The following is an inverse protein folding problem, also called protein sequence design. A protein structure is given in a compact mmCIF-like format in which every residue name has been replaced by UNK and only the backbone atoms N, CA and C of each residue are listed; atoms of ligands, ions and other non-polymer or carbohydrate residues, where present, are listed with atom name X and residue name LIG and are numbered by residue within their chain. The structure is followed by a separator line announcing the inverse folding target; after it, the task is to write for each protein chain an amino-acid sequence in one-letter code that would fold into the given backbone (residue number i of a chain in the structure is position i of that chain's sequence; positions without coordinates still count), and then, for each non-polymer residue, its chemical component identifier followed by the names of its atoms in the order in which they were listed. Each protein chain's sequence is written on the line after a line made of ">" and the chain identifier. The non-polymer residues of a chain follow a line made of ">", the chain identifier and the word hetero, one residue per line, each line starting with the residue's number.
data_IF_474279763562
#
_entry.id   IF_474279763562
#
_cell.length_a   1.000
_cell.length_b   1.000
_cell.length_c   1.000
_cell.angle_alpha   90.00
_cell.angle_beta   90.00
_cell.angle_gamma   90.00
#
_symmetry.space_group_name_H-M   'P 1'
#
loop_
_entity.id
_entity.type
_entity.pdbx_description
1 polymer ?
#
# COMPACT_ATOMS: atom_id res chain seq x y z
N UNK A 1 11.51 16.74 11.39
CA UNK A 1 10.03 16.18 11.11
C UNK A 1 10.42 14.85 11.21
N UNK A 2 9.58 13.87 11.66
CA UNK A 2 9.97 12.46 11.01
C UNK A 2 9.25 11.37 10.01
N UNK A 3 10.65 11.17 9.38
CA UNK A 3 10.21 11.02 8.19
C UNK A 3 9.72 8.81 8.19
N UNK A 4 8.46 9.41 8.95
CA UNK A 4 8.00 7.70 9.26
C UNK A 4 6.91 7.80 8.39
N UNK A 5 7.17 6.41 7.08
CA UNK A 5 5.96 5.57 6.49
C UNK A 5 5.36 5.20 6.64
N UNK A 6 3.72 5.76 6.85
CA UNK A 6 2.48 5.07 7.85
C UNK A 6 1.78 3.99 6.30
N UNK A 7 1.41 3.17 6.99
CA UNK A 7 0.58 2.16 6.52
C UNK A 7 -0.69 2.64 6.83
N UNK A 8 -1.54 3.01 6.18
CA UNK A 8 -3.25 2.78 6.42
C UNK A 8 -3.57 1.74 5.79
N UNK A 9 -3.77 0.57 7.09
CA UNK A 9 -5.19 -0.41 6.66
C UNK A 9 -6.91 0.52 6.58
N UNK A 10 -7.04 0.24 5.30
CA UNK A 10 -8.53 0.74 4.73
C UNK A 10 -9.45 -0.31 5.25
N UNK A 11 -10.40 0.74 5.46
CA UNK A 11 -11.73 0.42 5.67
C UNK A 11 -12.15 -0.18 6.82
N UNK A 12 -11.86 -1.13 7.74
CA UNK A 12 -12.64 -1.41 8.98
C UNK A 12 -11.69 -0.42 10.26
N UNK A 13 -10.75 -0.28 10.02
CA UNK A 13 -10.13 0.50 11.44
C UNK A 13 -9.23 1.78 10.66
N UNK A 14 -9.49 2.38 10.16
CA UNK A 14 -8.60 3.59 9.41
C UNK A 14 -8.07 4.76 10.48
N UNK A 15 -8.62 4.55 11.79
CA UNK A 15 -8.25 5.62 12.72
C UNK A 15 -7.27 4.44 13.74
N UNK A 16 -7.88 3.32 13.75
CA UNK A 16 -6.96 2.37 15.03
C UNK A 16 -5.19 2.12 14.24
N UNK A 17 -5.07 2.04 12.61
CA UNK A 17 -4.37 1.00 12.07
C UNK A 17 -3.45 2.43 11.15
N UNK A 18 -2.65 3.09 12.02
CA UNK A 18 -1.53 3.93 11.49
C UNK A 18 -0.26 3.02 11.92
N UNK A 19 0.12 2.33 11.01
CA UNK A 19 1.59 1.59 11.44
C UNK A 19 2.51 2.07 10.89
N UNK A 20 3.61 2.64 11.60
CA UNK A 20 5.12 2.92 11.25
C UNK A 20 5.64 2.08 9.90
N UNK A 21 6.13 2.20 8.83
CA UNK A 21 6.69 1.30 8.22
C UNK A 21 8.40 1.19 8.57
N UNK A 22 8.42 0.21 8.92
CA UNK A 22 9.63 -0.18 9.09
C UNK A 22 10.65 -0.90 8.23
N UNK A 23 11.93 -0.74 8.16
CA UNK A 23 12.68 -1.16 7.22
C UNK A 23 12.56 -3.02 7.21
N UNK A 24 11.90 -3.26 7.46
CA UNK A 24 11.67 -4.90 6.87
C UNK A 24 10.64 -5.10 6.47
N UNK A 25 9.45 -4.09 5.98
CA UNK A 25 8.61 -4.05 5.84
C UNK A 25 8.45 -4.45 4.30
N UNK A 26 7.84 -5.49 3.41
CA UNK A 26 7.25 -5.49 2.39
C UNK A 26 6.01 -6.15 1.86
N UNK A 27 5.98 -6.69 0.89
CA UNK A 27 4.67 -6.67 -0.28
C UNK A 27 4.81 -7.47 -0.92
N UNK A 28 4.34 -9.20 -0.56
CA UNK A 28 4.97 -10.30 -1.21
C UNK A 28 3.84 -10.24 -2.84
N UNK A 29 5.02 -9.87 -4.02
CA UNK A 29 4.06 -10.41 -5.17
C UNK A 29 4.65 -11.39 -5.86
N UNK A 30 5.02 -12.04 -5.52
CA UNK A 30 5.48 -13.57 -5.55
C UNK A 30 4.01 -14.77 -6.29
N UNK A 31 3.45 -14.49 -7.48
CA UNK A 31 2.12 -15.28 -7.65
C UNK A 31 2.35 -17.01 -7.42
N UNK A 32 3.76 -17.07 -7.14
CA UNK A 32 4.04 -18.84 -6.70
C UNK A 32 4.03 -18.77 -4.81
N UNK A 33 3.77 -17.99 -4.22
CA UNK A 33 3.72 -18.12 -3.10
C UNK A 33 2.33 -17.67 -2.50
N UNK A 34 1.70 -19.07 -2.57
CA UNK A 34 0.17 -19.28 -2.27
C UNK A 34 -0.38 -18.93 -0.99
N UNK A 35 0.76 -18.69 0.19
CA UNK A 35 0.68 -18.21 1.60
C UNK A 35 0.49 -16.62 1.49
N UNK A 36 1.50 -16.02 0.74
CA UNK A 36 2.18 -14.64 1.44
C UNK A 36 1.58 -13.48 -0.12
N UNK A 37 1.41 -14.38 -1.25
CA UNK A 37 1.10 -13.72 -2.10
C UNK A 37 0.18 -12.43 -1.72
N UNK A 38 0.55 -11.28 -2.82
CA UNK A 38 -0.32 -10.21 -1.90
C UNK A 38 -0.04 -9.77 -0.36
N UNK A 39 0.40 -9.88 0.54
CA UNK A 39 0.17 -9.81 1.89
C UNK A 39 1.35 -9.51 2.45
N UNK A 40 1.35 -8.34 3.49
CA UNK A 40 2.68 -7.88 4.27
C UNK A 40 3.26 -9.01 4.38
N UNK A 41 4.71 -9.03 4.54
CA UNK A 41 5.75 -10.00 4.41
C UNK A 41 7.13 -8.94 5.11
N UNK A 42 7.94 -10.05 6.22
CA UNK A 42 8.94 -9.62 6.63
C UNK A 42 9.75 -9.76 5.13
N UNK A 43 11.05 -8.42 5.06
CA UNK A 43 11.63 -9.27 3.72
C UNK A 43 12.72 -9.73 4.43
N UNK A 44 13.03 -11.18 3.32
CA UNK A 44 13.96 -11.74 3.32
C UNK A 44 14.30 -12.28 2.06
N UNK A 45 15.20 -12.92 1.66
CA UNK A 45 16.10 -13.61 0.59
C UNK A 45 14.86 -14.33 -0.29
N UNK A 46 14.26 -15.25 1.06
CA UNK A 46 13.40 -16.42 0.13
C UNK A 46 12.05 -15.71 -0.46
N UNK A 47 11.53 -14.82 0.25
CA UNK A 47 10.25 -14.05 -0.35
C UNK A 47 10.35 -12.69 -1.76
N UNK A 48 10.15 -12.91 -3.05
CA UNK A 48 9.98 -11.98 -3.73
C UNK A 48 8.90 -10.81 -3.17
N UNK A 49 9.37 -9.86 -3.37
CA UNK A 49 8.57 -8.85 -2.52
C UNK A 49 8.91 -7.38 -2.77
N UNK A 50 8.02 -6.63 -2.97
CA UNK A 50 8.27 -5.12 -3.17
C UNK A 50 8.55 -4.28 -1.52
N UNK A 51 9.77 -3.85 -1.35
CA UNK A 51 10.15 -3.35 -0.20
C UNK A 51 9.27 -1.80 0.17
N UNK A 52 9.06 -1.79 0.74
CA UNK A 52 7.75 -0.61 1.82
C UNK A 52 8.42 0.50 2.28
N UNK A 53 10.15 0.63 2.92
CA UNK A 53 10.63 1.38 3.17
C UNK A 53 11.56 1.87 1.89
N UNK A 54 11.25 2.55 1.45
CA UNK A 54 11.81 3.47 0.65
C UNK A 54 12.32 4.96 0.88
N UNK A 55 13.56 5.08 0.22
CA UNK A 55 14.35 6.65 0.24
C UNK A 55 13.65 7.56 -0.73
N UNK A 56 12.64 7.34 -1.71
CA UNK A 56 12.04 8.34 -2.31
C UNK A 56 11.04 9.21 -1.65
N UNK A 57 10.34 8.97 -0.94
CA UNK A 57 9.56 9.24 -0.01
C UNK A 57 8.37 8.96 -0.57
N UNK A 58 7.75 7.65 -1.84
CA UNK A 58 6.60 7.69 -2.05
C UNK A 58 5.59 6.89 -1.43
N UNK A 59 6.09 6.38 -0.38
CA UNK A 59 5.54 5.40 0.37
C UNK A 59 5.39 6.24 1.82
N UNK A 60 5.84 7.17 2.11
CA UNK A 60 5.72 7.98 3.22
C UNK A 60 3.97 8.13 3.91
N UNK A 61 2.86 7.98 3.07
CA UNK A 61 2.16 7.61 3.48
C UNK A 61 1.60 6.65 2.08
N UNK A 62 0.78 5.87 2.58
CA UNK A 62 0.42 4.31 2.17
C UNK A 62 -1.09 3.47 2.51
N UNK A 63 -1.82 3.31 1.59
CA UNK A 63 -2.95 2.64 1.53
C UNK A 63 -3.17 1.61 0.98
N UNK A 64 -2.84 0.18 1.42
CA UNK A 64 -3.15 -0.93 0.63
C UNK A 64 -4.77 -1.05 0.15
N UNK A 65 -5.36 -1.19 -0.76
CA UNK A 65 -6.49 -1.66 -1.73
C UNK A 65 -6.94 -3.04 -1.75
N UNK A 66 -7.38 -2.89 -1.14
CA UNK A 66 -8.55 -4.63 -1.24
C UNK A 66 -8.66 -5.31 -2.36
N UNK A 67 -8.01 -5.04 -3.12
CA UNK A 67 -8.11 -5.71 -4.74
C UNK A 67 -7.24 -6.72 -4.52
N UNK A 68 -7.95 -8.28 -4.92
CA UNK A 68 -7.53 -9.07 -5.23
C UNK A 68 -6.85 -9.69 -3.85
N UNK A 69 -7.17 -9.92 -2.54
CA UNK A 69 -6.49 -9.61 -1.36
C UNK A 69 -7.13 -10.66 -0.45
N UNK A 70 -8.16 -10.78 -0.53
CA UNK A 70 -9.03 -11.99 0.74
C UNK A 70 -8.71 -13.71 0.38
N UNK A 71 -8.77 -13.54 -1.09
CA UNK A 71 -8.60 -14.98 -1.99
C UNK A 71 -7.94 -15.00 -3.02
N UNK A 72 -6.66 -13.83 -2.81
CA UNK A 72 -5.51 -13.56 -4.13
C UNK A 72 -5.57 -14.43 -5.26
N UNK A 73 -6.01 -14.46 -6.14
CA UNK A 73 -5.54 -15.05 -7.56
C UNK A 73 -4.26 -14.93 -8.29
N UNK A 74 -3.33 -15.48 -8.25
CA UNK A 74 -1.96 -15.42 -8.59
C UNK A 74 -1.81 -14.94 -10.46
N UNK A 75 -1.33 -13.78 -10.55
CA UNK A 75 -1.22 -12.93 -12.09
C UNK A 75 -2.57 -11.73 -12.61
N UNK A 76 -2.87 -11.96 -11.00
CA UNK A 76 -4.26 -10.71 -11.35
C UNK A 76 -4.22 -9.29 -10.44
N UNK A 77 -2.85 -9.20 -9.67
CA UNK A 77 -2.37 -7.92 -9.35
C UNK A 77 -2.12 -8.20 -7.69
N UNK A 78 -1.13 -7.80 -7.17
CA UNK A 78 -1.00 -7.19 -6.01
C UNK A 78 -0.25 -6.37 -5.84
N UNK A 79 0.21 -5.46 -4.73
CA UNK A 79 0.99 -4.29 -4.33
C UNK A 79 0.15 -3.07 -4.93
N UNK A 80 -1.19 -3.60 -4.67
CA UNK A 80 -1.89 -2.49 -5.47
C UNK A 80 -2.30 -0.93 -4.41
N UNK A 81 -1.77 0.28 -4.22
CA UNK A 81 -1.66 1.05 -3.24
C UNK A 81 -2.06 2.65 -3.86
N UNK A 82 -2.77 2.95 -2.71
CA UNK A 82 -2.56 4.79 -2.56
C UNK A 82 -1.14 5.10 -2.51
N UNK A 83 -0.49 6.01 -2.73
CA UNK A 83 0.37 6.22 -2.13
C UNK A 83 0.38 7.89 -2.78
N UNK A 84 2.04 8.60 -2.23
CA UNK A 84 2.38 9.55 -2.64
C UNK A 84 2.81 9.34 -3.98
N UNK A 85 2.66 11.24 -4.18
CA UNK A 85 3.64 11.83 -5.80
C UNK A 85 4.09 12.73 -5.67
N UNK A 86 5.53 12.81 -6.62
CA UNK A 86 5.50 14.83 -6.43
C UNK A 86 5.00 15.30 -7.98
N UNK A 87 4.57 14.53 -9.23
CA UNK A 87 4.62 14.81 -10.25
C UNK A 87 3.52 13.89 -11.06
N UNK A 88 2.96 13.18 -10.78
CA UNK A 88 2.11 12.35 -11.41
C UNK A 88 2.62 11.44 -12.34
N UNK A 89 3.18 10.94 -12.12
CA UNK A 89 4.13 10.06 -13.08
C UNK A 89 3.37 9.43 -13.54
N UNK A 90 3.25 8.36 -14.43
CA UNK A 90 2.25 6.63 -14.32
C UNK A 90 3.08 5.98 -13.63
N UNK A 91 2.15 4.81 -12.85
CA UNK A 91 2.50 3.91 -12.35
C UNK A 91 1.64 2.62 -12.98
N UNK A 92 2.02 1.84 -11.91
CA UNK A 92 1.78 0.24 -13.00
C UNK A 92 0.21 -0.65 -12.22
N UNK A 93 -0.54 0.24 -11.85
CA UNK A 93 -1.37 0.16 -11.03
C UNK A 93 -1.86 1.15 -9.94
N UNK A 94 -1.35 1.73 -9.39
CA UNK A 94 -1.60 2.22 -8.13
C UNK A 94 -1.93 3.49 -8.22
N UNK A 95 -2.88 4.06 -7.49
CA UNK A 95 -3.31 5.22 -7.49
C UNK A 95 -2.04 6.09 -6.64
N UNK A 96 -1.37 7.90 -7.64
CA UNK A 96 -0.50 8.44 -7.01
C UNK A 96 -1.24 9.62 -6.51
N UNK A 97 -1.31 10.23 -5.66
CA UNK A 97 -1.61 11.50 -4.77
C UNK A 97 -0.41 12.20 -4.88
N UNK A 98 -0.73 13.73 -4.51
CA UNK A 98 0.35 14.81 -4.20
C UNK A 98 -0.28 14.44 -2.71
N UNK A 99 0.73 14.93 -1.57
CA UNK A 99 0.64 14.82 -0.25
C UNK A 99 -0.32 16.09 0.16
N UNK A 100 -0.77 16.98 -0.03
CA UNK A 100 -1.94 17.44 0.03
C UNK A 100 -3.18 16.69 -0.16
N UNK A 101 -3.29 16.69 -1.62
CA UNK A 101 -4.48 15.51 -1.92
C UNK A 101 -5.01 14.50 -0.96
N UNK A 102 -3.82 13.80 -0.57
CA UNK A 102 -3.72 12.68 0.56
C UNK A 102 -4.41 13.24 1.40
N UNK A 103 -3.90 13.90 2.35
CA UNK A 103 -4.58 14.54 3.55
C UNK A 103 -5.96 15.12 3.26
N UNK A 104 -6.23 15.12 2.62
CA UNK A 104 -7.59 15.53 2.42
C UNK A 104 -8.50 14.36 2.25
N UNK A 105 -7.90 13.64 1.44
CA UNK A 105 -9.12 12.33 1.23
C UNK A 105 -8.94 11.74 2.32
N UNK A 106 -7.75 11.51 3.30
CA UNK A 106 -8.02 10.81 4.47
C UNK A 106 -8.71 11.17 5.78
N UNK A 107 -9.19 12.49 5.59
CA UNK A 107 -10.18 13.59 5.97
C UNK A 107 -11.68 12.94 5.87
N UNK A 108 -11.62 12.44 4.68
CA UNK A 108 -13.43 12.29 3.93
C UNK A 108 -13.38 10.80 4.29
N UNK A 109 -12.16 9.75 3.85
CA UNK A 109 -12.41 8.42 4.06
C UNK A 109 -12.92 7.81 5.10
N UNK A 110 -13.97 6.64 5.42
CA UNK A 110 -14.23 6.04 6.58
C UNK A 110 -14.20 4.46 5.80
N UNK A 111 -14.51 4.20 7.23
CA UNK A 111 -14.73 2.04 6.88
C UNK A 111 -15.54 1.70 5.81
N UNK A 112 -16.57 2.70 5.47
CA UNK A 112 -17.45 2.64 4.36
C UNK A 112 -16.88 2.70 2.94
N UNK A 113 -16.04 3.28 2.71
CA UNK A 113 -15.33 4.17 1.45
C UNK A 113 -15.09 2.54 0.62
N UNK A 114 -15.08 3.27 -0.81
CA UNK A 114 -15.07 2.25 -1.64
C UNK A 114 -14.56 2.54 -3.10
N UNK A 115 -13.66 2.53 -3.46
CA UNK A 115 -12.43 3.16 -4.30
C UNK A 115 -13.26 2.23 -6.01
N UNK A 116 -13.17 2.99 -6.99
CA UNK A 116 -13.60 1.99 -8.33
C UNK A 116 -13.40 2.89 -8.76
N UNK A 117 -12.09 2.04 -9.54
CA UNK A 117 -11.17 2.21 -10.96
C UNK A 117 -11.78 2.01 -12.19
N UNK A 118 -12.02 3.15 -12.78
CA UNK A 118 -12.81 2.87 -14.07
C UNK A 118 -11.73 2.41 -15.14
#
# INVERSE_FOLDING_TARGET
>A
MNNHNLIIYEFEELYKILVEIKKDMGWCDDPFNNKKYNKLVSVNKRIKCEKLYRKDHSYDLLIPIKYNFLKPIKFKGSCIFIHLTNNYKPTAGCIALKKSDFLIMLKLINKKTKIKII
#
